data_IF_141254752692
#
_entry.id   IF_141254752692
#
_cell.length_a   1.000
_cell.length_b   1.000
_cell.length_c   1.000
_cell.angle_alpha   90.00
_cell.angle_beta   90.00
_cell.angle_gamma   90.00
#
_symmetry.space_group_name_H-M   'P 1'
#
loop_
_entity.id
_entity.type
_entity.pdbx_description
1 polymer ?
#
# COMPACT_ATOMS: atom_id res chain seq x y z
N UNK A 1 21.76 -6.56 -8.72
CA UNK A 1 20.54 -6.11 -9.99
C UNK A 1 19.85 -4.84 -9.30
N UNK A 2 19.64 -4.49 -8.45
CA UNK A 2 19.18 -3.01 -8.09
C UNK A 2 20.06 -1.54 -9.25
N UNK A 3 21.39 -1.70 -8.68
CA UNK A 3 22.14 -1.08 -9.11
C UNK A 3 22.10 -0.47 -10.54
N UNK A 4 22.36 -2.22 -11.47
CA UNK A 4 22.49 -2.01 -12.94
C UNK A 4 20.64 -1.47 -13.15
N UNK A 5 19.45 -1.99 -12.54
CA UNK A 5 18.42 -1.51 -13.05
C UNK A 5 18.17 0.44 -13.06
N UNK A 6 18.68 1.01 -12.00
CA UNK A 6 19.14 2.42 -11.17
C UNK A 6 19.61 2.52 -12.04
N UNK A 7 20.70 2.42 -13.25
CA UNK A 7 21.70 2.96 -14.07
C UNK A 7 20.90 3.75 -14.28
N UNK A 8 21.73 5.54 -14.71
CA UNK A 8 22.92 5.70 -14.01
C UNK A 8 22.64 6.75 -12.64
N UNK A 9 21.41 6.44 -12.08
CA UNK A 9 21.27 6.93 -11.08
C UNK A 9 22.29 6.36 -9.60
N UNK A 10 22.79 5.28 -9.63
CA UNK A 10 23.75 5.72 -8.29
C UNK A 10 24.99 6.39 -8.55
N UNK A 11 25.05 6.84 -9.47
CA UNK A 11 26.65 7.10 -9.87
C UNK A 11 25.93 9.10 -9.86
N UNK A 12 25.05 9.31 -10.09
CA UNK A 12 23.88 10.62 -9.73
C UNK A 12 23.02 11.07 -8.66
N UNK A 13 23.82 10.32 -7.39
CA UNK A 13 22.55 10.08 -6.46
C UNK A 13 22.00 11.50 -5.60
N UNK A 14 23.11 12.32 -6.04
CA UNK A 14 22.85 14.02 -5.46
C UNK A 14 22.52 15.10 -6.50
N UNK A 15 22.47 14.51 -7.46
CA UNK A 15 22.27 15.50 -8.67
C UNK A 15 21.20 15.48 -9.53
N UNK A 16 20.90 13.94 -9.52
CA UNK A 16 19.77 13.93 -10.38
C UNK A 16 18.32 13.03 -9.84
N UNK A 17 17.28 13.31 -10.08
CA UNK A 17 16.08 12.72 -9.68
C UNK A 17 15.12 11.86 -10.39
N UNK A 18 14.93 10.61 -10.70
CA UNK A 18 14.44 9.51 -11.79
C UNK A 18 12.62 10.28 -11.84
N UNK A 19 12.38 9.83 -12.83
CA UNK A 19 11.34 10.33 -13.11
C UNK A 19 10.64 11.48 -13.33
N UNK A 20 9.43 11.82 -14.14
CA UNK A 20 9.10 13.20 -14.18
C UNK A 20 7.68 13.53 -13.73
N UNK A 21 7.04 15.37 -13.46
CA UNK A 21 5.93 15.20 -13.39
C UNK A 21 5.64 15.24 -11.78
N UNK A 22 5.02 14.49 -11.30
CA UNK A 22 4.64 14.31 -9.74
C UNK A 22 5.97 14.14 -8.64
N UNK A 23 7.30 13.74 -9.46
CA UNK A 23 8.35 13.35 -8.73
C UNK A 23 8.53 15.22 -7.63
N UNK A 24 8.63 15.73 -7.91
CA UNK A 24 8.74 17.16 -7.24
C UNK A 24 7.99 16.81 -6.10
N UNK A 25 6.89 16.66 -5.91
CA UNK A 25 6.01 16.70 -4.97
C UNK A 25 6.54 15.92 -3.49
N UNK A 26 6.97 14.30 -4.16
CA UNK A 26 7.51 13.83 -2.97
C UNK A 26 8.87 14.19 -2.60
N UNK A 27 9.97 14.54 -3.87
CA UNK A 27 10.43 15.35 -3.12
C UNK A 27 10.67 16.56 -1.97
N UNK A 28 9.56 17.07 -2.21
CA UNK A 28 8.49 18.32 -1.60
C UNK A 28 8.48 17.79 -0.16
N UNK A 29 7.85 16.68 -0.11
CA UNK A 29 7.50 16.16 1.13
C UNK A 29 7.91 15.49 2.19
N UNK A 30 9.37 15.38 1.48
CA UNK A 30 10.56 14.74 2.40
C UNK A 30 11.42 15.88 2.77
N UNK A 31 11.52 17.55 2.00
CA UNK A 31 11.96 18.82 3.10
C UNK A 31 10.96 19.05 3.94
N UNK A 32 9.79 18.84 3.64
CA UNK A 32 8.38 19.86 3.86
C UNK A 32 8.19 18.82 5.43
N UNK A 33 8.70 17.54 5.77
CA UNK A 33 8.90 17.23 6.85
C UNK A 33 9.88 17.17 8.05
N UNK A 34 10.94 17.40 7.00
CA UNK A 34 11.88 17.56 8.01
C UNK A 34 11.57 19.17 8.30
N UNK A 35 11.37 20.09 7.47
CA UNK A 35 10.90 21.21 7.99
C UNK A 35 9.86 21.40 9.33
N UNK A 36 8.95 20.72 9.17
CA UNK A 36 7.95 21.19 9.95
C UNK A 36 8.38 20.30 11.60
N UNK A 37 8.69 19.28 11.38
CA UNK A 37 9.19 18.60 12.62
C UNK A 37 10.49 19.24 13.23
N UNK A 38 11.54 20.47 12.54
CA UNK A 38 12.23 20.95 12.77
C UNK A 38 11.67 22.67 13.45
N UNK A 39 10.50 23.10 12.96
CA UNK A 39 9.96 23.88 13.59
C UNK A 39 8.89 23.58 14.72
N UNK A 40 8.77 22.42 14.90
CA UNK A 40 7.40 21.98 16.09
C UNK A 40 6.01 22.59 15.21
N UNK A 41 5.65 21.93 13.85
CA UNK A 41 4.40 22.45 12.90
C UNK A 41 3.95 20.91 12.85
N UNK A 42 2.81 20.95 12.92
CA UNK A 42 2.31 19.66 12.62
C UNK A 42 2.65 19.31 10.89
N UNK A 43 3.33 17.84 10.50
CA UNK A 43 3.70 17.61 9.34
C UNK A 43 2.81 17.24 8.46
N UNK A 44 1.77 16.85 8.83
CA UNK A 44 0.44 16.77 8.13
C UNK A 44 -0.42 17.50 7.49
N UNK A 45 -0.24 19.13 7.67
CA UNK A 45 -1.03 20.25 7.18
C UNK A 45 0.06 21.20 6.61
N UNK A 46 0.00 21.58 5.25
CA UNK A 46 0.88 22.93 5.59
C UNK A 46 0.62 23.88 4.56
N UNK A 47 0.70 25.32 4.91
CA UNK A 47 0.21 26.55 4.50
C UNK A 47 1.14 27.13 3.07
N UNK A 48 2.22 26.33 2.71
CA UNK A 48 2.96 26.61 2.10
C UNK A 48 2.61 26.02 0.11
N UNK A 49 1.25 25.15 0.43
CA UNK A 49 0.19 25.04 -0.90
C UNK A 49 -0.84 25.26 -0.91
N UNK A 50 -1.13 25.99 -1.57
CA UNK A 50 -2.83 26.74 -1.68
C UNK A 50 -2.88 27.29 -1.12
N UNK A 51 -2.08 28.65 -0.57
CA UNK A 51 -2.23 29.68 0.44
C UNK A 51 -3.68 30.39 0.09
N UNK A 52 -4.43 30.92 0.98
CA UNK A 52 -4.28 30.55 1.76
C UNK A 52 -5.27 29.87 3.32
N UNK A 53 -5.96 28.78 2.22
CA UNK A 53 -6.16 27.88 2.58
C UNK A 53 -5.72 26.45 3.13
N UNK A 54 -4.39 26.27 2.72
CA UNK A 54 -3.93 25.15 2.52
C UNK A 54 -3.80 23.94 2.22
N UNK A 55 -2.93 22.82 2.72
CA UNK A 55 -3.57 21.40 2.07
C UNK A 55 -3.26 20.23 3.27
N UNK A 56 -4.30 19.47 3.47
CA UNK A 56 -4.16 18.71 4.31
C UNK A 56 -3.24 17.37 3.97
N UNK A 57 -2.07 16.94 4.22
CA UNK A 57 -1.05 16.27 3.85
C UNK A 57 -1.68 14.68 3.67
N UNK A 58 -2.32 14.58 4.96
CA UNK A 58 -2.61 13.25 5.40
C UNK A 58 -4.19 12.73 4.46
N UNK A 59 -4.48 13.79 3.80
CA UNK A 59 -5.60 13.53 2.90
C UNK A 59 -5.18 13.29 1.31
N UNK A 60 -3.73 13.44 0.77
CA UNK A 60 -3.46 13.64 -0.24
C UNK A 60 -2.11 12.34 -0.28
N UNK A 61 -1.62 12.12 -1.21
CA UNK A 61 -0.57 10.72 -1.56
C UNK A 61 0.87 11.15 -1.12
N UNK A 62 1.10 12.08 0.40
CA UNK A 62 2.10 11.66 1.22
C UNK A 62 2.62 10.39 1.44
N UNK A 63 3.37 10.15 1.93
CA UNK A 63 4.24 9.13 2.25
C UNK A 63 5.11 9.46 3.44
N UNK A 64 4.17 9.53 4.62
CA UNK A 64 5.01 10.14 5.64
C UNK A 64 6.09 8.93 6.40
N UNK A 65 5.86 8.02 6.16
CA UNK A 65 7.52 6.87 6.48
C UNK A 65 8.43 7.43 6.13
N UNK A 66 8.63 7.34 4.31
CA UNK A 66 9.50 7.43 3.96
C UNK A 66 9.89 8.70 3.88
N UNK A 67 9.23 10.00 4.54
CA UNK A 67 9.87 11.51 4.38
C UNK A 67 10.34 11.58 5.90
N UNK A 68 10.32 10.63 6.61
CA UNK A 68 11.23 10.52 8.29
C UNK A 68 11.57 9.90 8.59
N UNK A 69 11.95 8.79 7.51
CA UNK A 69 13.11 7.73 7.44
C UNK A 69 14.21 8.71 6.53
N UNK A 70 13.57 9.37 5.65
CA UNK A 70 14.46 10.25 5.12
C UNK A 70 15.53 11.62 5.87
N UNK A 71 14.72 11.95 7.05
CA UNK A 71 15.51 13.04 7.79
C UNK A 71 17.19 13.14 8.47
N UNK A 72 17.34 11.38 8.75
CA UNK A 72 18.68 11.55 8.89
C UNK A 72 19.70 11.54 7.68
N UNK A 73 18.85 10.89 6.51
CA UNK A 73 19.75 11.07 5.47
C UNK A 73 19.68 12.54 4.84
N UNK A 74 18.89 13.00 4.41
CA UNK A 74 19.26 14.49 4.32
C UNK A 74 20.02 15.36 5.07
N UNK A 75 19.87 15.00 6.26
CA UNK A 75 21.16 15.87 7.07
C UNK A 75 22.52 15.75 6.44
N UNK A 76 22.99 13.77 6.10
CA UNK A 76 23.91 13.56 5.81
C UNK A 76 24.63 14.09 4.63
N UNK A 77 23.70 13.70 3.73
CA UNK A 77 24.03 13.47 2.30
C UNK A 77 22.78 14.22 1.25
N UNK A 78 22.01 15.04 1.94
CA UNK A 78 21.00 16.52 0.98
C UNK A 78 20.18 15.49 0.39
N UNK A 79 19.10 16.82 0.06
CA UNK A 79 17.64 16.13 0.09
C UNK A 79 17.47 14.91 -1.48
N UNK A 80 18.35 15.21 -2.58
CA UNK A 80 18.33 14.59 -3.90
C UNK A 80 18.92 12.97 -3.44
N UNK A 81 20.28 13.21 -2.84
CA UNK A 81 20.64 11.99 -2.37
C UNK A 81 19.98 11.12 -1.31
N UNK A 82 19.35 11.69 -0.63
CA UNK A 82 17.79 11.25 0.66
C UNK A 82 17.22 10.72 0.12
N UNK A 83 16.63 11.06 -1.28
CA UNK A 83 15.21 10.57 -1.92
C UNK A 83 15.62 9.34 -2.99
N UNK A 84 16.69 9.25 -3.38
CA UNK A 84 17.59 8.06 -4.06
C UNK A 84 17.78 6.90 -3.38
N UNK A 85 18.02 7.46 -2.17
CA UNK A 85 18.43 6.62 -1.25
C UNK A 85 17.13 5.53 -0.50
N UNK A 86 16.28 6.72 -0.34
CA UNK A 86 15.04 5.63 -0.04
C UNK A 86 14.25 4.76 -0.94
N UNK A 87 14.58 5.75 -2.26
CA UNK A 87 13.89 4.56 -3.53
C UNK A 87 14.61 3.02 -3.64
N UNK A 88 15.81 3.20 -3.61
CA UNK A 88 17.11 2.18 -3.60
C UNK A 88 16.45 0.89 -2.71
N UNK A 89 16.35 1.90 -1.48
CA UNK A 89 15.69 1.09 -0.18
C UNK A 89 13.90 0.37 -0.30
N UNK A 90 13.29 0.75 -0.70
CA UNK A 90 11.90 0.35 -1.16
C UNK A 90 12.26 -1.11 -2.43
N UNK A 91 12.92 -0.55 -3.26
CA UNK A 91 13.03 -1.62 -4.21
C UNK A 91 14.02 -2.95 -3.91
N UNK A 92 14.57 -2.51 -2.94
CA UNK A 92 15.98 -3.83 -2.28
C UNK A 92 15.43 -4.57 -1.45
N UNK A 93 14.36 -3.85 -0.53
CA UNK A 93 13.87 -4.27 0.67
C UNK A 93 12.63 -5.11 0.65
N UNK A 94 11.62 -4.38 -0.82
CA UNK A 94 10.86 -4.78 -1.39
C UNK A 94 11.41 -6.29 -2.31
N UNK A 95 11.86 -6.66 -2.60
CA UNK A 95 12.67 -7.89 -2.99
C UNK A 95 13.13 -8.41 -2.48
N UNK A 96 13.78 -8.44 -1.07
CA UNK A 96 13.63 -9.23 0.06
C UNK A 96 12.81 -9.49 1.17
N UNK A 97 11.99 -8.73 0.81
CA UNK A 97 10.58 -9.00 1.45
C UNK A 97 9.89 -10.00 0.84
N UNK A 98 9.67 -10.38 -0.24
CA UNK A 98 8.87 -11.21 -1.65
C UNK A 98 9.91 -12.52 -1.53
N UNK A 99 10.98 -12.50 -1.74
CA UNK A 99 11.97 -13.68 -1.54
C UNK A 99 11.17 -14.48 -0.20
N UNK A 100 11.18 -13.45 1.00
CA UNK A 100 11.13 -14.27 2.16
C UNK A 100 9.47 -15.18 1.99
N UNK A 101 8.68 -14.04 1.61
CA UNK A 101 7.22 -15.02 1.73
C UNK A 101 7.39 -16.21 0.51
N UNK A 102 8.13 -15.68 -0.86
CA UNK A 102 8.01 -16.77 -1.75
C UNK A 102 8.61 -18.16 -0.98
N UNK A 103 9.68 -17.56 -0.36
CA UNK A 103 10.57 -18.96 0.13
C UNK A 103 9.78 -19.74 1.62
N UNK A 104 8.94 -19.32 2.22
CA UNK A 104 8.33 -19.64 3.26
C UNK A 104 6.53 -20.79 2.22
N UNK A 105 6.63 -20.12 1.46
CA UNK A 105 5.46 -20.66 0.48
C UNK A 105 5.97 -21.83 -0.12
N UNK A 106 7.18 -21.68 -0.88
CA UNK A 106 7.87 -22.81 -2.40
C UNK A 106 8.66 -23.40 -1.55
N UNK A 107 9.56 -22.88 -0.56
CA UNK A 107 10.49 -23.77 0.13
C UNK A 107 11.90 -24.36 -0.62
N UNK A 108 11.56 -23.25 -2.19
CA UNK A 108 12.70 -23.69 -3.36
C UNK A 108 13.49 -22.18 -2.88
N UNK A 109 14.79 -21.61 -3.32
CA UNK A 109 15.65 -20.93 -3.02
C UNK A 109 15.89 -20.17 -4.30
N UNK A 110 15.60 -20.88 -5.22
CA UNK A 110 15.81 -20.37 -6.73
C UNK A 110 14.17 -19.37 -6.99
N UNK A 111 13.12 -20.19 -7.30
CA UNK A 111 12.10 -19.96 -7.28
C UNK A 111 11.45 -18.48 -6.38
N UNK A 112 12.25 -18.57 -5.26
CA UNK A 112 12.19 -17.47 -4.42
C UNK A 112 12.97 -16.34 -4.79
N UNK A 113 14.02 -16.21 -5.39
CA UNK A 113 15.07 -15.36 -5.91
C UNK A 113 14.81 -14.78 -7.30
N UNK A 114 14.02 -15.46 -7.81
CA UNK A 114 13.51 -15.14 -8.90
C UNK A 114 12.31 -14.17 -8.45
N UNK A 115 11.33 -14.96 -8.06
CA UNK A 115 10.17 -14.06 -7.10
C UNK A 115 10.21 -12.82 -6.47
N UNK A 116 11.17 -12.66 -6.06
CA UNK A 116 12.00 -11.13 -5.18
C UNK A 116 11.87 -10.24 -6.36
N UNK A 117 12.76 -10.70 -7.46
CA UNK A 117 13.16 -10.12 -8.70
C UNK A 117 11.96 -9.32 -9.40
N UNK A 118 11.12 -10.31 -10.01
CA UNK A 118 10.16 -10.12 -10.45
C UNK A 118 8.91 -9.29 -9.41
N UNK A 119 8.78 -9.33 -8.56
CA UNK A 119 8.13 -8.18 -7.48
C UNK A 119 8.78 -7.36 -7.48
N UNK A 120 9.98 -6.84 -7.23
CA UNK A 120 10.92 -5.76 -7.51
C UNK A 120 11.27 -4.87 -8.50
N UNK A 121 11.66 -5.63 -9.87
CA UNK A 121 11.57 -5.07 -11.85
C UNK A 121 10.40 -5.64 -12.65
N UNK A 122 9.28 -5.76 -11.82
CA UNK A 122 8.28 -5.43 -12.36
C UNK A 122 7.51 -4.18 -13.78
N UNK A 123 7.06 -4.23 -15.04
CA UNK A 123 6.59 -3.05 -15.82
C UNK A 123 6.12 -1.76 -14.69
N UNK A 124 5.36 -2.49 -14.11
CA UNK A 124 4.41 -1.53 -13.29
C UNK A 124 5.22 -0.69 -12.33
N UNK A 125 6.07 -1.36 -11.67
CA UNK A 125 7.43 -0.34 -10.89
C UNK A 125 8.20 0.56 -11.93
N UNK A 126 8.56 0.16 -12.98
CA UNK A 126 9.16 0.96 -13.92
C UNK A 126 8.63 2.19 -14.27
N UNK A 127 7.05 1.74 -14.86
CA UNK A 127 6.71 2.98 -14.62
C UNK A 127 6.25 3.93 -13.81
N UNK A 128 5.57 3.14 -12.73
CA UNK A 128 5.71 4.40 -11.50
C UNK A 128 6.96 4.82 -11.10
N UNK A 129 8.03 4.43 -10.91
CA UNK A 129 9.33 5.19 -10.85
C UNK A 129 9.87 6.72 -12.24
N UNK A 130 9.31 5.92 -13.67
CA UNK A 130 8.77 7.28 -14.51
C UNK A 130 8.50 7.65 -14.43
N UNK A 131 6.82 8.28 -13.94
CA UNK A 131 5.73 8.70 -13.37
C UNK A 131 6.59 9.33 -12.08
N UNK A 132 6.98 9.23 -11.69
CA UNK A 132 7.50 9.79 -10.17
C UNK A 132 6.56 9.90 -8.96
N UNK A 133 5.90 8.08 -8.77
CA UNK A 133 5.59 7.91 -7.84
C UNK A 133 5.89 7.06 -6.85
N UNK A 134 6.87 7.66 -6.33
CA UNK A 134 7.37 7.09 -4.86
C UNK A 134 6.69 6.47 -4.13
N UNK A 135 5.23 6.52 -3.84
CA UNK A 135 4.08 5.77 -2.72
C UNK A 135 3.88 4.88 -3.36
N UNK A 136 4.12 4.57 -5.15
CA UNK A 136 3.56 3.00 -5.32
C UNK A 136 4.53 2.36 -5.80
N UNK A 137 6.15 2.52 -4.99
CA UNK A 137 7.08 1.49 -5.21
C UNK A 137 6.90 0.05 -4.62
N UNK A 138 7.51 -0.71 -4.83
CA UNK A 138 7.61 -2.14 -4.41
C UNK A 138 7.71 -2.09 -3.09
N UNK A 139 7.25 -1.82 -1.97
CA UNK A 139 6.92 -1.59 -0.67
C UNK A 139 6.91 -2.87 -0.06
N UNK A 140 8.07 -3.13 0.52
CA UNK A 140 8.78 -4.52 1.65
C UNK A 140 7.62 -4.93 2.74
N UNK A 141 6.34 -3.79 3.06
CA UNK A 141 5.51 -4.09 3.76
C UNK A 141 4.17 -4.69 3.54
N UNK A 142 3.90 -5.40 1.94
CA UNK A 142 2.66 -6.02 1.55
C UNK A 142 3.76 -7.16 1.66
N UNK A 143 4.04 -8.16 1.34
CA UNK A 143 4.96 -9.39 1.28
C UNK A 143 5.32 -9.65 2.70
N UNK A 144 5.43 -8.91 3.52
CA UNK A 144 6.01 -9.00 4.77
C UNK A 144 4.50 -9.34 5.79
N UNK A 145 3.59 -8.49 5.76
CA UNK A 145 2.30 -8.33 6.05
C UNK A 145 1.95 -9.97 5.48
N UNK A 146 1.53 -10.31 4.53
CA UNK A 146 1.08 -11.43 3.35
C UNK A 146 2.16 -12.53 4.65
N UNK A 147 3.39 -12.39 4.91
CA UNK A 147 4.06 -13.80 5.68
C UNK A 147 3.99 -13.64 6.69
N UNK A 148 3.63 -12.72 7.63
CA UNK A 148 3.26 -13.09 8.85
C UNK A 148 1.63 -13.34 9.48
N UNK A 149 0.87 -12.90 8.27
CA UNK A 149 -0.39 -13.63 8.41
C UNK A 149 -0.57 -15.45 8.13
N UNK A 150 0.71 -15.94 7.44
CA UNK A 150 0.73 -17.07 6.98
C UNK A 150 0.99 -17.57 8.09
N UNK A 151 2.03 -16.97 8.62
CA UNK A 151 2.95 -17.72 10.16
C UNK A 151 1.42 -17.57 11.13
N UNK A 152 1.01 -16.81 11.36
CA UNK A 152 -0.06 -17.18 12.11
C UNK A 152 -1.01 -18.31 12.20
N UNK A 153 -1.41 -18.51 10.58
CA UNK A 153 -2.56 -19.63 10.64
C UNK A 153 -1.71 -21.00 10.69
N UNK A 154 -0.32 -20.79 10.39
CA UNK A 154 0.23 -21.71 10.77
C UNK A 154 0.76 -22.54 12.13
N UNK A 155 0.93 -21.36 12.90
CA UNK A 155 1.22 -20.91 14.46
C UNK A 155 0.59 -19.86 14.59
N UNK A 156 -0.14 -20.07 15.51
CA UNK A 156 -0.23 -18.56 16.77
C UNK A 156 0.69 -18.07 16.98
N UNK A 157 1.45 -17.15 17.21
CA UNK A 157 2.51 -16.52 17.92
C UNK A 157 2.07 -14.89 17.87
N UNK A 158 1.88 -14.27 19.33
CA UNK A 158 2.56 -13.21 19.35
C UNK A 158 3.43 -12.05 18.65
N UNK A 159 4.40 -12.80 18.62
CA UNK A 159 5.33 -12.12 18.03
C UNK A 159 5.04 -12.07 16.92
N UNK A 160 4.43 -12.92 15.73
CA UNK A 160 4.30 -12.61 14.41
C UNK A 160 3.16 -11.89 14.13
N UNK A 161 2.29 -11.94 15.11
CA UNK A 161 0.66 -10.92 15.46
C UNK A 161 1.38 -9.62 15.50
N UNK A 162 2.28 -8.99 15.99
CA UNK A 162 2.67 -8.11 16.41
C UNK A 162 3.56 -7.15 15.12
N UNK A 163 4.53 -8.26 14.21
CA UNK A 163 5.19 -8.39 13.26
C UNK A 163 4.18 -7.90 12.33
N UNK A 164 3.10 -8.81 12.29
CA UNK A 164 1.54 -8.51 11.46
C UNK A 164 1.25 -7.17 11.00
N UNK A 165 0.96 -6.56 12.40
CA UNK A 165 0.72 -5.22 13.07
C UNK A 165 1.49 -4.26 12.70
N UNK A 166 2.86 -4.33 12.75
CA UNK A 166 3.68 -3.33 12.51
C UNK A 166 3.97 -3.10 11.09
N UNK A 167 3.99 -4.24 10.38
CA UNK A 167 4.20 -4.10 8.89
C UNK A 167 3.04 -3.32 7.87
N UNK A 168 1.39 -3.79 8.64
CA UNK A 168 0.25 -2.97 8.58
C UNK A 168 0.21 -1.51 8.74
N UNK A 169 0.93 -0.92 9.85
CA UNK A 169 1.10 0.06 10.28
C UNK A 169 1.96 0.99 9.40
N UNK A 170 3.31 0.49 9.54
CA UNK A 170 4.52 0.95 8.32
C UNK A 170 3.71 0.86 6.83
N UNK A 171 2.76 -0.30 6.21
CA UNK A 171 2.30 0.32 4.62
C UNK A 171 1.18 1.64 4.89
N UNK A 172 0.13 1.39 6.05
CA UNK A 172 -0.43 2.63 5.95
C UNK A 172 0.38 4.29 6.01
N UNK A 173 1.41 4.32 6.66
CA UNK A 173 2.08 5.58 6.67
C UNK A 173 3.00 5.71 5.23
N UNK A 174 3.19 4.77 4.24
CA UNK A 174 3.63 4.50 3.42
C UNK A 174 3.24 5.05 2.29
N UNK A 175 1.80 4.48 2.18
CA UNK A 175 0.49 4.17 1.12
C UNK A 175 -0.47 3.90 1.91
N UNK A 176 -1.73 4.76 1.82
CA UNK A 176 -3.32 4.29 2.32
C UNK A 176 -4.15 3.23 1.46
N UNK A 177 -3.23 3.47 0.10
CA UNK A 177 -3.87 2.86 -1.04
C UNK A 177 -3.69 1.12 -1.00
N UNK A 178 -2.35 0.95 -0.45
CA UNK A 178 -2.07 -0.48 -0.32
C UNK A 178 -2.16 -0.53 1.13
N UNK A 179 -2.37 -0.33 1.78
CA UNK A 179 -2.76 -0.56 3.05
C UNK A 179 -4.60 -1.16 3.12
N UNK A 180 -5.09 -0.33 2.26
CA UNK A 180 -6.46 -0.57 2.06
C UNK A 180 -7.01 -1.87 1.32
N UNK A 181 -6.20 -2.35 0.11
CA UNK A 181 -5.71 -3.30 -0.86
C UNK A 181 -5.81 -4.19 0.00
N UNK A 182 -4.18 -4.14 0.83
CA UNK A 182 -4.04 -5.24 1.43
C UNK A 182 -4.84 -5.81 2.70
N UNK A 183 -5.73 -5.23 3.23
CA UNK A 183 -6.73 -4.93 3.90
C UNK A 183 -7.79 -6.19 3.78
N UNK A 184 -8.29 -5.73 2.48
CA UNK A 184 -9.06 -6.20 1.22
C UNK A 184 -8.74 -7.64 1.47
N UNK A 185 -7.87 -7.59 0.72
CA UNK A 185 -7.29 -9.40 0.86
C UNK A 185 -7.56 -10.08 1.44
N UNK A 186 -6.97 -9.60 3.23
CA UNK A 186 -6.64 -10.25 4.04
C UNK A 186 -8.55 -10.79 4.52
N UNK A 187 -9.24 -9.62 4.74
CA UNK A 187 -10.41 -9.86 4.69
C UNK A 187 -11.09 -11.00 3.63
N UNK A 188 -10.94 -11.07 2.61
CA UNK A 188 -10.93 -11.49 1.50
C UNK A 188 -10.36 -13.03 1.78
N UNK A 189 -9.34 -13.06 2.22
CA UNK A 189 -8.51 -14.41 2.44
C UNK A 189 -8.79 -15.56 3.77
N UNK A 190 -9.17 -14.12 5.14
CA UNK A 190 -9.88 -15.36 6.41
C UNK A 190 -11.16 -15.06 5.67
N UNK A 191 -12.44 -14.99 5.08
CA UNK A 191 -13.28 -15.00 4.68
C UNK A 191 -13.31 -16.46 3.70
N UNK A 192 -12.16 -16.70 2.95
CA UNK A 192 -12.30 -18.40 2.23
C UNK A 192 -12.13 -19.05 3.28
N UNK A 193 -10.93 -18.89 4.04
CA UNK A 193 -10.30 -19.76 4.91
C UNK A 193 -11.76 -19.91 6.11
N UNK A 194 -12.50 -19.43 6.51
CA UNK A 194 -13.58 -19.72 7.35
C UNK A 194 -14.59 -20.57 6.14
N UNK A 195 -14.82 -19.96 5.31
CA UNK A 195 -15.32 -20.77 4.41
C UNK A 195 -15.29 -22.16 4.35
N UNK A 196 -13.85 -22.53 3.92
CA UNK A 196 -13.36 -24.07 3.69
C UNK A 196 -13.22 -24.38 4.64
N UNK A 197 -12.89 -24.13 5.74
CA UNK A 197 -12.74 -24.74 7.48
C UNK A 197 -14.34 -24.81 8.04
N UNK A 198 -15.42 -23.99 7.81
CA UNK A 198 -16.94 -24.00 8.53
C UNK A 198 -17.88 -24.93 8.06
N UNK A 199 -18.08 -25.22 6.38
CA UNK A 199 -18.80 -25.80 5.57
C UNK A 199 -19.98 -26.22 5.82
N UNK A 200 -20.47 -25.22 6.70
CA UNK A 200 -21.59 -24.56 6.98
C UNK A 200 -22.12 -23.09 6.50
N UNK A 201 -21.63 -22.77 6.31
CA UNK A 201 -21.34 -20.91 5.29
C UNK A 201 -21.45 -21.65 3.81
N UNK A 202 -20.76 -22.79 3.32
CA UNK A 202 -20.83 -24.11 1.81
C UNK A 202 -22.80 -23.77 2.08
N UNK A 203 -23.14 -24.90 3.23
CA UNK A 203 -24.10 -25.59 2.89
C UNK A 203 -25.35 -24.70 3.23
N UNK A 204 -25.21 -23.71 3.89
CA UNK A 204 -25.91 -22.13 3.63
C UNK A 204 -26.52 -21.28 2.49
N UNK A 205 -25.02 -20.92 1.77
CA UNK A 205 -25.05 -20.40 0.72
C UNK A 205 -25.38 -21.63 -0.76
N UNK A 206 -25.38 -22.94 -0.75
CA UNK A 206 -25.90 -23.57 -1.77
C UNK A 206 -26.90 -23.97 -1.45
N UNK A 207 -28.05 -23.58 -0.63
CA UNK A 207 -29.15 -23.46 -0.36
C UNK A 207 -30.17 -22.16 -0.66
N UNK A 208 -29.16 -21.03 -0.86
CA UNK A 208 -29.97 -19.59 -1.07
C UNK A 208 -29.98 -19.75 -2.63
N UNK A 209 -28.33 -20.07 -3.43
CA UNK A 209 -27.99 -19.82 -4.98
C UNK A 209 -27.84 -21.16 -5.72
N UNK A 210 -28.83 -21.10 -6.94
CA UNK A 210 -29.28 -22.03 -7.81
C UNK A 210 -28.00 -22.49 -8.51
N UNK A 211 -26.71 -22.75 -7.94
CA UNK A 211 -25.70 -22.76 -8.72
C UNK A 211 -25.32 -24.52 -8.77
N UNK A 212 -25.56 -24.57 -10.00
CA UNK A 212 -25.03 -26.51 -10.68
C UNK A 212 -23.87 -26.95 -9.53
N UNK A 213 -23.82 -27.86 -8.98
CA UNK A 213 -22.55 -28.32 -8.32
C UNK A 213 -21.85 -29.14 -9.49
N UNK A 214 -22.21 -29.38 -10.42
CA UNK A 214 -21.08 -30.01 -11.43
C UNK A 214 -20.53 -29.22 -12.26
N UNK A 215 -20.11 -27.96 -12.02
CA UNK A 215 -19.33 -27.25 -12.64
C UNK A 215 -18.11 -26.92 -12.17
N UNK A 216 -17.03 -26.84 -13.18
CA UNK A 216 -15.68 -27.30 -11.79
C UNK A 216 -15.25 -25.84 -11.42
N UNK A 217 -14.40 -26.23 -10.15
CA UNK A 217 -13.80 -25.25 -9.70
C UNK A 217 -13.26 -23.58 -9.90
N UNK A 218 -12.93 -23.43 -11.01
CA UNK A 218 -12.66 -22.33 -11.25
C UNK A 218 -13.81 -21.73 -11.83
N UNK A 219 -15.08 -22.43 -12.29
CA UNK A 219 -16.28 -21.36 -12.51
C UNK A 219 -17.23 -20.83 -11.59
N UNK A 220 -16.90 -21.98 -10.33
CA UNK A 220 -17.79 -21.59 -9.22
C UNK A 220 -16.63 -20.48 -8.36
N UNK A 221 -15.31 -20.08 -8.74
CA UNK A 221 -14.38 -19.43 -8.15
C UNK A 221 -14.52 -18.05 -8.75
N UNK A 222 -15.20 -17.87 -10.13
CA UNK A 222 -15.07 -16.76 -10.78
C UNK A 222 -16.66 -16.24 -10.95
N UNK A 223 -17.53 -17.00 -10.34
CA UNK A 223 -18.47 -16.52 -9.83
C UNK A 223 -18.70 -15.99 -8.76
N UNK A 224 -18.28 -16.53 -7.43
CA UNK A 224 -17.94 -15.97 -6.33
C UNK A 224 -17.19 -14.60 -6.53
N UNK A 225 -15.96 -14.74 -7.58
CA UNK A 225 -15.43 -13.15 -7.83
C UNK A 225 -16.15 -12.22 -8.19
N UNK A 226 -16.73 -12.52 -9.27
CA UNK A 226 -17.92 -11.84 -9.95
C UNK A 226 -19.08 -11.26 -9.06
N UNK A 227 -19.21 -12.31 -8.36
CA UNK A 227 -20.32 -11.16 -6.41
C UNK A 227 -19.42 -11.08 -5.95
N UNK A 228 -18.52 -10.74 -5.44
CA UNK A 228 -17.52 -10.05 -4.86
C UNK A 228 -16.96 -8.55 -5.25
N UNK A 229 -16.79 -8.67 -6.61
CA UNK A 229 -16.88 -7.66 -7.72
C UNK A 229 -17.89 -6.49 -7.85
N UNK A 230 -19.04 -7.22 -8.07
CA UNK A 230 -20.84 -6.46 -7.43
C UNK A 230 -20.67 -5.95 -6.43
N UNK A 231 -20.62 -6.84 -5.45
CA UNK A 231 -20.54 -5.85 -3.98
C UNK A 231 -19.88 -4.98 -3.99
N UNK A 232 -18.51 -4.97 -4.24
CA UNK A 232 -17.08 -3.93 -4.18
C UNK A 232 -17.82 -3.06 -5.46
N UNK A 233 -18.63 -3.19 -6.24
CA UNK A 233 -18.94 -2.27 -7.25
C UNK A 233 -19.88 -1.55 -6.89
N UNK A 234 -21.11 -2.09 -5.95
CA UNK A 234 -22.18 -1.38 -4.80
C UNK A 234 -21.02 -0.34 -3.92
N UNK A 235 -19.99 -0.94 -3.88
CA UNK A 235 -19.32 0.22 -2.57
C UNK A 235 -18.77 1.60 -2.89
N UNK A 236 -18.39 0.95 -4.65
CA UNK A 236 -17.58 2.13 -5.01
C UNK A 236 -18.49 2.99 -5.45
N UNK A 237 -19.48 2.53 -6.42
CA UNK A 237 -20.43 3.19 -6.58
C UNK A 237 -21.26 4.45 -5.53
N UNK A 238 -21.71 3.93 -4.60
CA UNK A 238 -21.62 4.62 -3.06
C UNK A 238 -20.84 5.54 -2.83
N UNK A 239 -19.53 5.05 -2.85
CA UNK A 239 -18.26 6.17 -2.76
C UNK A 239 -18.01 6.88 -3.49
N UNK A 240 -18.16 7.11 -4.86
CA UNK A 240 -18.52 7.84 -6.45
C UNK A 240 -19.95 8.59 -5.80
N UNK A 241 -20.72 7.86 -5.79
CA UNK A 241 -21.91 9.29 -5.46
C UNK A 241 -21.85 10.32 -4.41
N UNK A 242 -20.96 9.25 -3.34
CA UNK A 242 -21.10 10.68 -2.43
C UNK A 242 -19.79 11.89 -2.50
N UNK A 243 -18.78 11.38 -3.22
CA UNK A 243 -18.14 12.11 -4.20
C UNK A 243 -18.03 13.29 -5.10
N UNK A 244 -19.39 12.52 -5.85
CA UNK A 244 -19.70 13.61 -6.91
C UNK A 244 -21.04 13.79 -7.44
N UNK A 245 -21.84 13.69 -6.23
CA UNK A 245 -23.03 14.73 -5.65
C UNK A 245 -22.67 15.63 -4.67
N UNK A 246 -22.40 17.17 -4.97
CA UNK A 246 -21.56 17.82 -4.33
C UNK A 246 -22.62 18.31 -3.40
N UNK A 247 -23.85 18.73 -2.80
CA UNK A 247 -24.72 18.35 -1.78
C UNK A 247 -24.77 17.66 -0.81
N UNK A 248 -24.25 16.28 -1.14
CA UNK A 248 -24.45 15.10 -0.04
C UNK A 248 -22.96 15.33 0.59
N UNK A 249 -21.81 15.76 -0.29
CA UNK A 249 -20.95 16.15 1.14
C UNK A 249 -21.24 17.30 2.06
N UNK A 250 -21.90 17.96 1.90
CA UNK A 250 -22.62 19.38 2.33
C UNK A 250 -23.25 18.68 3.86
N UNK A 251 -24.03 17.59 3.72
CA UNK A 251 -25.33 16.74 4.82
C UNK A 251 -23.69 16.24 5.93
N UNK A 252 -22.60 15.75 5.54
CA UNK A 252 -21.28 15.31 6.83
C UNK A 252 -21.11 16.63 7.37
N UNK A 253 -21.27 17.76 6.83
CA UNK A 253 -20.50 18.92 7.23
C UNK A 253 -21.60 19.59 8.79
N UNK A 254 -23.20 19.44 7.82
CA UNK A 254 -23.85 20.21 8.74
C UNK A 254 -24.80 19.50 9.78
N UNK A 255 -24.90 18.23 9.52
CA UNK A 255 -25.23 17.34 10.78
C UNK A 255 -24.95 16.83 12.16
N UNK A 256 -23.11 17.32 12.20
CA UNK A 256 -22.37 17.69 13.76
C UNK A 256 -23.21 19.01 13.95
N UNK A 257 -23.08 20.41 13.05
CA UNK A 257 -23.57 21.04 13.59
C UNK A 257 -25.22 21.45 14.41
N UNK A 258 -25.97 20.62 14.11
CA UNK A 258 -27.51 20.97 14.23
C UNK A 258 -27.38 19.67 15.22
N UNK A 259 -26.53 18.63 15.52
CA UNK A 259 -26.88 17.99 17.03
C UNK A 259 -25.81 18.24 17.91
N UNK A 260 -24.97 19.32 18.14
CA UNK A 260 -25.01 20.05 18.76
C UNK A 260 -25.15 21.68 19.01
N UNK A 261 -26.09 22.21 18.63
CA UNK A 261 -26.87 23.32 18.82
C UNK A 261 -28.43 23.35 19.03
#
# INVERSE_FOLDING_TARGET
MAIIFTYPLVLHLADMIPGCCDVWFFVWDFWWFKYALSHSLNPLFTTHMFYPLGANLAAITATPLNAIISIPLQSAFGLPAAFNLILLFEIILGAYAAFLLIRHISKDDWASMLGGVVYAFNPYVVGKIMAGHLNLLPTPFIPLSILFLLKLFERPNPRDAGLLGLSMAFLAYTELQYFALTSIFFLLFMAYKLWVETGELQKFLWRTLPIDKSAPLWVQALVCLCAAYFFLGCVFIVYYIVYTVPWLSYLIYIVPILLFS
#
